data_IF_568517116934
#
_entry.id   IF_568517116934
#
_cell.length_a   1.000
_cell.length_b   1.000
_cell.length_c   1.000
_cell.angle_alpha   90.00
_cell.angle_beta   90.00
_cell.angle_gamma   90.00
#
_symmetry.space_group_name_H-M   'P 1'
#
loop_
_entity.id
_entity.type
_entity.pdbx_description
1 polymer ?
#
# COMPACT_ATOMS: atom_id res chain seq x y z
N UNK A 1 67.29 8.73 -37.87
CA UNK A 1 68.44 7.17 -38.28
C UNK A 1 69.70 7.20 -38.42
N UNK A 2 70.44 6.97 -37.85
CA UNK A 2 71.61 6.98 -37.63
C UNK A 2 72.26 6.01 -39.00
N UNK A 3 72.85 5.68 -39.89
CA UNK A 3 73.23 4.72 -40.44
C UNK A 3 74.78 4.34 -39.75
N UNK A 4 74.62 2.92 -39.22
CA UNK A 4 76.00 2.28 -39.28
C UNK A 4 76.63 1.97 -40.39
N UNK A 5 77.30 2.75 -40.48
CA UNK A 5 78.15 2.41 -41.88
C UNK A 5 79.66 2.11 -41.43
N UNK A 6 80.14 1.25 -41.02
CA UNK A 6 81.58 0.87 -40.50
C UNK A 6 81.89 -0.73 -40.02
N UNK A 7 81.50 -1.41 -40.37
CA UNK A 7 82.07 -3.11 -40.05
C UNK A 7 82.38 -3.45 -40.95
N UNK A 8 83.81 -3.58 -41.47
CA UNK A 8 84.69 -4.57 -41.86
C UNK A 8 84.30 -5.87 -41.67
N UNK A 9 83.29 -6.98 -42.17
CA UNK A 9 82.97 -8.42 -41.35
C UNK A 9 83.96 -9.12 -41.85
N UNK A 10 84.52 -10.41 -41.10
CA UNK A 10 85.14 -11.68 -41.18
C UNK A 10 83.57 -12.08 -41.04
N UNK A 11 83.08 -11.85 -42.49
CA UNK A 11 81.67 -12.74 -42.32
C UNK A 11 82.02 -14.46 -42.52
N UNK A 12 81.49 -15.04 -41.59
CA UNK A 12 81.22 -16.32 -41.69
C UNK A 12 79.76 -16.67 -41.79
N UNK A 13 79.54 -16.64 -43.22
CA UNK A 13 77.78 -17.65 -43.46
C UNK A 13 77.73 -18.78 -42.83
N UNK A 14 76.45 -18.82 -42.01
CA UNK A 14 76.13 -20.08 -41.22
C UNK A 14 74.68 -20.16 -41.29
N UNK A 15 74.44 -21.22 -42.30
CA UNK A 15 73.00 -22.02 -42.43
C UNK A 15 72.44 -22.68 -41.27
N UNK A 16 71.56 -22.30 -40.69
CA UNK A 16 70.59 -22.35 -39.49
C UNK A 16 69.83 -24.32 -40.11
N UNK A 17 69.64 -24.84 -39.14
CA UNK A 17 68.55 -26.30 -39.37
C UNK A 17 67.08 -25.75 -40.24
N UNK A 18 67.09 -24.50 -40.01
CA UNK A 18 65.80 -24.39 -40.92
C UNK A 18 65.73 -23.89 -42.62
N UNK A 19 67.62 -23.65 -43.20
CA UNK A 19 67.98 -23.25 -44.11
C UNK A 19 67.84 -21.49 -44.09
N UNK A 20 67.42 -21.08 -43.08
CA UNK A 20 67.73 -19.83 -43.55
C UNK A 20 69.30 -19.17 -43.14
N UNK A 21 69.93 -18.15 -43.98
CA UNK A 21 70.75 -17.04 -44.01
C UNK A 21 71.12 -16.65 -42.46
N UNK A 22 72.06 -17.09 -41.52
CA UNK A 22 72.28 -15.93 -40.25
C UNK A 22 74.07 -15.79 -40.59
N UNK A 23 74.17 -14.34 -40.15
CA UNK A 23 74.97 -14.21 -40.15
C UNK A 23 75.54 -13.51 -38.25
N UNK A 24 76.82 -14.35 -38.24
CA UNK A 24 77.23 -14.38 -36.95
C UNK A 24 78.44 -13.35 -37.16
N UNK A 25 77.91 -12.35 -36.63
CA UNK A 25 78.71 -10.86 -35.86
C UNK A 25 79.22 -10.98 -34.59
N UNK A 26 80.34 -10.23 -34.03
CA UNK A 26 80.97 -9.99 -32.87
C UNK A 26 80.08 -9.03 -32.08
N UNK A 27 79.97 -8.92 -30.95
CA UNK A 27 79.93 -8.15 -30.16
C UNK A 27 81.36 -7.08 -29.99
N UNK A 28 80.76 -5.21 -30.57
CA UNK A 28 82.16 -4.38 -30.38
C UNK A 28 82.58 -4.67 -29.06
N UNK A 29 81.60 -5.34 -28.08
CA UNK A 29 81.09 -4.94 -26.60
C UNK A 29 82.64 -6.39 -26.22
N UNK A 30 82.78 -6.91 -26.40
CA UNK A 30 83.63 -8.34 -25.99
C UNK A 30 83.79 -9.42 -26.58
N UNK A 31 83.77 -8.72 -28.34
CA UNK A 31 84.22 -10.14 -28.85
C UNK A 31 83.56 -11.49 -29.50
N UNK A 32 82.28 -11.23 -27.89
CA UNK A 32 81.79 -12.52 -28.37
C UNK A 32 80.86 -12.78 -29.35
N UNK A 33 80.64 -13.99 -30.03
CA UNK A 33 79.63 -14.43 -30.99
C UNK A 33 78.27 -14.32 -31.15
N UNK A 34 77.96 -13.36 -31.34
CA UNK A 34 76.34 -12.80 -31.65
C UNK A 34 75.81 -13.64 -32.93
N UNK A 35 74.80 -14.33 -32.77
CA UNK A 35 73.87 -15.33 -33.78
C UNK A 35 73.05 -14.22 -33.87
N UNK A 36 73.04 -13.64 -35.22
CA UNK A 36 71.74 -12.74 -35.37
C UNK A 36 70.97 -13.40 -36.64
N UNK A 37 69.96 -14.24 -35.83
CA UNK A 37 68.76 -15.23 -36.82
C UNK A 37 68.27 -14.53 -37.18
N UNK A 38 68.64 -13.34 -38.06
CA UNK A 38 67.90 -12.81 -39.49
C UNK A 38 67.06 -11.85 -39.13
N UNK A 39 66.67 -12.10 -37.75
CA UNK A 39 65.15 -10.97 -37.13
C UNK A 39 65.86 -9.89 -36.08
N UNK A 40 65.41 -8.69 -36.57
CA UNK A 40 65.61 -7.73 -35.43
C UNK A 40 65.67 -8.26 -34.09
N UNK A 41 64.66 -9.18 -33.72
CA UNK A 41 63.88 -9.56 -32.57
C UNK A 41 64.81 -10.03 -31.72
N UNK A 42 65.30 -10.46 -32.10
CA UNK A 42 66.79 -11.70 -31.41
C UNK A 42 67.69 -11.70 -31.57
N UNK A 43 68.54 -10.63 -32.02
CA UNK A 43 69.78 -10.44 -32.36
C UNK A 43 70.78 -10.07 -30.95
N UNK A 44 70.52 -10.62 -29.92
CA UNK A 44 71.37 -10.19 -28.88
C UNK A 44 72.54 -11.09 -28.23
N UNK A 45 73.36 -10.39 -27.70
CA UNK A 45 74.94 -10.71 -27.01
C UNK A 45 74.31 -11.77 -25.85
N UNK A 46 74.20 -13.06 -25.75
CA UNK A 46 74.04 -13.38 -24.89
C UNK A 46 74.49 -13.18 -23.51
N UNK A 47 75.71 -12.48 -22.86
CA UNK A 47 76.46 -12.25 -22.02
C UNK A 47 75.75 -11.26 -21.32
N UNK A 48 74.85 -10.72 -21.79
CA UNK A 48 74.40 -9.88 -20.91
C UNK A 48 74.81 -8.32 -20.65
N UNK A 49 75.52 -7.72 -21.27
CA UNK A 49 76.33 -6.86 -21.29
C UNK A 49 75.85 -5.43 -20.56
N UNK A 50 76.54 -4.85 -19.80
CA UNK A 50 76.33 -3.01 -19.53
C UNK A 50 75.68 -2.22 -20.47
N UNK A 51 75.71 -2.74 -21.53
CA UNK A 51 75.30 -1.69 -22.70
C UNK A 51 74.22 -2.14 -23.45
N UNK A 52 74.12 -3.55 -23.84
CA UNK A 52 72.58 -4.04 -24.50
C UNK A 52 71.82 -4.73 -23.21
N UNK A 53 71.60 -4.60 -22.19
CA UNK A 53 70.92 -5.03 -21.28
C UNK A 53 69.87 -4.06 -21.03
N UNK A 54 70.19 -2.66 -20.66
CA UNK A 54 69.48 -1.58 -20.96
C UNK A 54 68.43 -1.22 -21.93
N UNK A 55 68.96 -1.57 -23.44
CA UNK A 55 68.46 -1.45 -24.31
C UNK A 55 66.97 -2.46 -24.53
N UNK A 56 67.21 -3.81 -23.87
CA UNK A 56 66.58 -4.97 -23.63
C UNK A 56 65.30 -4.85 -22.53
N UNK A 57 65.71 -4.28 -21.51
CA UNK A 57 64.30 -3.59 -20.63
C UNK A 57 64.05 -2.72 -21.23
N UNK A 58 64.34 -1.72 -21.61
CA UNK A 58 63.42 -0.50 -22.44
C UNK A 58 62.27 -1.30 -23.28
N UNK A 59 63.04 -2.11 -24.29
CA UNK A 59 62.29 -2.77 -25.10
C UNK A 59 60.98 -3.77 -24.44
N UNK A 60 61.63 -4.09 -23.42
CA UNK A 60 60.73 -5.13 -22.83
C UNK A 60 59.48 -4.29 -22.15
N UNK A 61 59.92 -3.50 -21.66
CA UNK A 61 58.90 -2.35 -21.06
C UNK A 61 57.96 -2.04 -21.89
N UNK A 62 58.10 -1.50 -23.32
CA UNK A 62 57.72 -0.99 -24.72
C UNK A 62 56.85 -1.80 -24.92
N UNK A 63 57.06 -3.18 -25.19
CA UNK A 63 55.67 -4.40 -25.29
C UNK A 63 54.81 -4.52 -24.16
N UNK A 64 55.21 -4.86 -23.26
CA UNK A 64 54.57 -4.70 -22.15
C UNK A 64 53.23 -2.96 -22.14
N UNK A 65 54.02 -2.09 -22.14
CA UNK A 65 53.65 -0.86 -22.68
C UNK A 65 51.75 -1.03 -23.55
N UNK A 66 52.46 -1.60 -24.98
CA UNK A 66 51.90 -1.91 -25.82
C UNK A 66 50.83 -3.34 -25.82
N UNK A 67 50.68 -4.17 -25.02
CA UNK A 67 50.27 -5.45 -24.48
C UNK A 67 48.77 -4.67 -23.80
N UNK A 68 49.48 -3.65 -22.20
CA UNK A 68 48.50 -2.84 -21.84
C UNK A 68 47.72 -1.95 -22.74
N UNK A 69 48.25 -1.22 -23.26
CA UNK A 69 47.33 -0.69 -24.81
C UNK A 69 46.27 -1.29 -25.61
N UNK A 70 46.57 -2.63 -25.81
CA UNK A 70 45.88 -3.15 -26.76
C UNK A 70 44.36 -4.02 -25.95
N UNK A 71 45.33 -4.07 -24.62
CA UNK A 71 44.06 -4.83 -23.50
C UNK A 71 42.74 -3.56 -23.18
N UNK A 72 43.63 -2.32 -22.67
CA UNK A 72 42.77 -1.29 -22.96
C UNK A 72 41.80 -1.07 -23.62
N UNK A 73 42.24 -0.95 -25.36
CA UNK A 73 41.50 -0.74 -26.66
C UNK A 73 40.48 -1.97 -26.63
N UNK A 74 40.46 -2.74 -26.26
CA UNK A 74 39.23 -4.20 -26.13
C UNK A 74 38.45 -3.75 -25.17
N UNK A 75 38.94 -3.41 -24.05
CA UNK A 75 37.75 -2.60 -22.93
C UNK A 75 37.32 -1.63 -23.41
N UNK A 76 37.79 -0.71 -23.98
CA UNK A 76 36.95 0.40 -24.43
C UNK A 76 36.00 -0.14 -25.74
N UNK A 77 36.29 -0.78 -27.06
CA UNK A 77 35.92 -1.60 -27.35
C UNK A 77 34.29 -2.06 -27.31
N UNK A 78 34.68 -2.88 -25.67
CA UNK A 78 33.51 -3.74 -25.26
C UNK A 78 32.71 -2.10 -24.62
N UNK A 79 32.71 -1.47 -24.18
CA UNK A 79 31.97 -0.23 -23.16
C UNK A 79 30.92 0.55 -24.75
N UNK A 80 32.03 0.46 -25.55
CA UNK A 80 31.48 1.33 -27.05
C UNK A 80 29.97 0.40 -27.74
N UNK A 81 30.12 -1.16 -27.25
CA UNK A 81 29.04 -1.74 -27.60
C UNK A 81 28.02 -1.89 -26.55
N UNK A 82 28.15 -1.95 -25.66
CA UNK A 82 27.18 -1.92 -24.45
C UNK A 82 26.56 -0.37 -24.28
N UNK A 83 27.58 1.05 -24.94
CA UNK A 83 26.75 1.89 -25.00
C UNK A 83 25.59 2.28 -26.12
N UNK A 84 26.34 1.01 -27.20
CA UNK A 84 25.16 1.57 -28.14
C UNK A 84 23.59 0.60 -28.13
N UNK A 85 24.06 -0.52 -27.70
CA UNK A 85 22.95 -0.92 -26.77
C UNK A 85 22.06 -0.64 -25.60
N UNK A 86 22.75 0.27 -24.82
CA UNK A 86 21.50 1.02 -24.34
C UNK A 86 21.07 1.91 -24.75
N UNK A 87 22.01 2.53 -25.87
CA UNK A 87 20.76 3.67 -26.39
C UNK A 87 19.82 3.17 -27.54
N UNK A 88 20.22 1.68 -27.91
CA UNK A 88 18.77 0.91 -28.87
C UNK A 88 17.99 0.79 -27.58
N UNK A 89 17.95 0.28 -26.91
CA UNK A 89 17.05 0.30 -25.46
C UNK A 89 16.24 1.76 -24.99
N UNK A 90 17.18 2.32 -25.21
CA UNK A 90 16.36 3.83 -24.34
C UNK A 90 15.34 4.21 -25.67
N UNK A 91 15.74 4.08 -26.90
CA UNK A 91 14.93 4.57 -28.14
C UNK A 91 14.04 3.22 -28.24
N UNK A 92 14.03 2.18 -27.70
CA UNK A 92 12.43 1.30 -27.58
C UNK A 92 11.72 1.39 -26.17
N UNK A 93 12.23 2.40 -25.61
CA UNK A 93 11.46 2.93 -24.06
C UNK A 93 10.70 3.59 -24.61
N UNK A 94 11.31 4.63 -25.23
CA UNK A 94 10.89 6.04 -25.90
C UNK A 94 9.45 5.82 -26.52
N UNK A 95 9.89 5.23 -27.45
CA UNK A 95 8.65 4.31 -28.62
C UNK A 95 7.36 3.63 -27.58
N UNK A 96 7.73 3.12 -26.53
CA UNK A 96 7.04 2.33 -25.58
C UNK A 96 5.72 3.52 -24.69
N UNK A 97 6.46 4.53 -24.54
CA UNK A 97 5.87 5.50 -23.88
C UNK A 97 5.39 6.51 -24.66
N UNK A 98 5.66 6.30 -25.76
CA UNK A 98 4.75 7.45 -27.08
C UNK A 98 3.33 6.60 -27.13
N UNK A 99 3.47 5.38 -27.35
CA UNK A 99 2.06 4.19 -27.28
C UNK A 99 1.34 4.05 -26.32
N UNK A 100 1.85 4.47 -25.00
CA UNK A 100 1.12 4.33 -24.15
C UNK A 100 0.41 5.53 -24.07
N UNK A 101 1.27 7.22 -23.70
CA UNK A 101 0.59 8.26 -24.02
C UNK A 101 -0.50 8.79 -24.98
N UNK A 102 -0.50 8.00 -26.15
CA UNK A 102 -1.83 7.71 -27.11
C UNK A 102 -3.12 6.95 -26.75
N UNK A 103 -2.27 5.55 -25.98
CA UNK A 103 -3.64 4.98 -25.19
C UNK A 103 -4.04 5.94 -24.23
N UNK A 104 -3.62 6.17 -23.58
CA UNK A 104 -4.22 7.14 -22.10
C UNK A 104 -4.98 8.76 -22.92
N UNK A 105 -4.71 8.73 -23.83
CA UNK A 105 -5.63 10.17 -24.55
C UNK A 105 -6.65 9.32 -25.35
N UNK A 106 -6.41 8.54 -25.77
CA UNK A 106 -8.10 7.67 -26.17
C UNK A 106 -9.03 7.54 -24.96
N UNK A 107 -8.37 6.77 -24.13
CA UNK A 107 -9.20 6.61 -23.05
C UNK A 107 -10.15 7.52 -21.86
N UNK A 108 -8.97 8.72 -22.59
CA UNK A 108 -9.50 9.72 -21.74
C UNK A 108 -10.49 10.54 -22.73
N UNK A 109 -10.59 10.37 -23.86
CA UNK A 109 -11.57 10.70 -25.34
C UNK A 109 -13.19 10.34 -24.60
N UNK A 110 -12.65 9.04 -24.46
CA UNK A 110 -13.59 7.73 -24.20
C UNK A 110 -14.49 8.37 -22.96
N UNK A 111 -13.47 8.74 -21.90
CA UNK A 111 -14.56 8.90 -20.61
C UNK A 111 -15.49 10.13 -20.59
N UNK A 112 -14.58 11.08 -21.49
CA UNK A 112 -15.08 12.68 -21.42
C UNK A 112 -16.35 12.09 -22.37
N UNK A 113 -16.28 11.64 -23.45
CA UNK A 113 -17.45 10.84 -24.27
C UNK A 113 -18.83 10.29 -23.44
N UNK A 114 -18.05 9.64 -22.58
CA UNK A 114 -19.32 8.80 -21.56
C UNK A 114 -19.91 9.77 -20.24
N UNK A 115 -19.20 10.99 -20.13
CA UNK A 115 -19.88 12.03 -19.44
C UNK A 115 -20.56 12.79 -19.80
N UNK A 116 -20.07 13.24 -20.97
CA UNK A 116 -21.31 13.72 -22.04
C UNK A 116 -22.69 13.43 -22.10
N UNK A 117 -22.30 11.86 -22.79
CA UNK A 117 -23.63 11.01 -22.22
C UNK A 117 -24.80 11.00 -21.43
N UNK A 118 -23.71 10.80 -20.35
CA UNK A 118 -24.32 10.65 -18.75
C UNK A 118 -25.14 12.01 -18.53
N UNK A 119 -24.46 13.45 -18.53
CA UNK A 119 -25.06 14.79 -18.37
C UNK A 119 -26.39 14.47 -19.90
N UNK A 120 -26.29 14.73 -20.87
CA UNK A 120 -27.33 14.26 -21.88
C UNK A 120 -28.44 13.27 -21.17
N UNK A 121 -28.45 11.68 -20.49
CA UNK A 121 -29.32 11.23 -20.39
C UNK A 121 -29.68 12.00 -19.14
N UNK A 122 -29.05 12.49 -18.30
CA UNK A 122 -29.19 13.32 -16.89
C UNK A 122 -30.40 14.38 -17.37
N UNK A 123 -30.12 15.27 -18.61
CA UNK A 123 -31.12 16.33 -18.60
C UNK A 123 -32.24 15.68 -19.69
N UNK A 124 -32.33 14.45 -20.18
CA UNK A 124 -32.92 13.89 -21.07
C UNK A 124 -34.11 12.75 -19.73
N UNK A 125 -33.69 12.53 -18.66
CA UNK A 125 -34.42 12.69 -17.35
C UNK A 125 -34.77 13.98 -16.04
N UNK A 126 -35.52 14.80 -16.78
CA UNK A 126 -36.14 15.41 -16.07
C UNK A 126 -36.89 14.69 -15.49
N UNK A 127 -36.54 14.03 -14.41
CA UNK A 127 -37.75 13.62 -13.33
C UNK A 127 -38.53 14.99 -13.01
N UNK A 128 -39.52 15.08 -13.33
CA UNK A 128 -40.07 16.70 -13.80
C UNK A 128 -40.64 16.80 -11.98
N UNK A 129 -39.73 17.12 -11.25
CA UNK A 129 -40.56 17.76 -10.09
C UNK A 129 -40.53 19.14 -9.87
N UNK A 130 -40.24 19.64 -11.19
CA UNK A 130 -40.52 21.10 -11.47
C UNK A 130 -41.57 21.52 -12.69
N UNK A 131 -41.98 20.75 -12.96
CA UNK A 131 -43.37 20.97 -13.53
C UNK A 131 -44.26 20.99 -12.27
N UNK A 132 -44.70 22.10 -11.77
CA UNK A 132 -45.62 22.62 -11.05
C UNK A 132 -47.00 22.61 -11.85
N UNK A 133 -47.08 23.06 -13.25
CA UNK A 133 -48.25 22.86 -14.03
C UNK A 133 -48.45 21.98 -14.69
N UNK A 134 -49.24 20.89 -13.73
CA UNK A 134 -50.61 19.99 -13.93
C UNK A 134 -50.56 19.02 -12.87
N UNK A 135 -51.93 19.51 -12.11
CA UNK A 135 -52.84 18.89 -11.25
C UNK A 135 -53.00 17.26 -10.68
N UNK A 136 -51.51 16.79 -10.82
CA UNK A 136 -51.41 14.88 -10.93
C UNK A 136 -49.92 15.10 -10.14
N UNK A 137 -49.22 15.57 -9.82
CA UNK A 137 -47.81 15.09 -8.65
C UNK A 137 -47.91 15.20 -7.79
N UNK A 138 -48.08 16.38 -6.83
CA UNK A 138 -47.97 16.84 -5.71
C UNK A 138 -49.81 16.35 -4.76
N UNK A 139 -50.39 16.56 -5.45
CA UNK A 139 -51.76 16.53 -4.91
C UNK A 139 -52.38 14.89 -5.08
N UNK A 140 -52.03 13.84 -5.53
CA UNK A 140 -51.98 12.71 -5.69
C UNK A 140 -51.18 12.08 -4.30
N UNK A 141 -49.56 12.44 -4.05
CA UNK A 141 -49.01 12.35 -3.14
C UNK A 141 -49.90 12.51 -2.02
N UNK A 142 -50.16 13.41 -1.46
CA UNK A 142 -50.88 13.55 -0.50
C UNK A 142 -52.79 13.35 -0.44
N UNK A 143 -52.91 12.74 -1.39
CA UNK A 143 -54.48 11.69 -1.62
C UNK A 143 -53.70 10.21 -1.01
N UNK A 144 -52.22 9.92 -0.92
CA UNK A 144 -52.07 8.41 -0.62
C UNK A 144 -52.50 8.10 1.12
N UNK A 145 -52.91 7.03 1.35
CA UNK A 145 -52.92 6.47 2.34
C UNK A 145 -51.99 6.83 3.03
N UNK A 146 -51.94 7.52 4.79
CA UNK A 146 -51.10 7.44 5.51
C UNK A 146 -50.93 6.09 6.18
N UNK A 147 -49.87 5.82 6.47
CA UNK A 147 -49.15 4.57 7.61
C UNK A 147 -48.48 5.40 8.83
N UNK A 148 -48.84 5.05 9.68
CA UNK A 148 -48.05 5.18 11.15
C UNK A 148 -47.12 4.42 11.56
N UNK A 149 -45.27 4.68 11.70
CA UNK A 149 -44.21 3.95 11.92
C UNK A 149 -43.66 4.38 13.00
N UNK A 150 -43.90 3.64 14.00
CA UNK A 150 -43.07 3.53 14.97
C UNK A 150 -41.86 3.39 15.96
N UNK A 151 -41.18 3.93 15.43
CA UNK A 151 -39.27 3.67 15.90
C UNK A 151 -39.45 3.54 17.66
N UNK A 152 -38.87 2.48 17.64
CA UNK A 152 -38.58 2.25 19.12
C UNK A 152 -37.25 1.74 19.43
N UNK A 153 -36.16 2.86 19.73
CA UNK A 153 -34.71 2.49 19.82
C UNK A 153 -34.67 3.39 21.65
N UNK A 154 -33.63 2.64 21.84
CA UNK A 154 -33.35 3.07 23.15
C UNK A 154 -33.29 4.84 23.53
N UNK A 155 -32.45 5.69 22.40
CA UNK A 155 -32.68 6.83 22.09
C UNK A 155 -34.17 7.62 22.05
N UNK A 156 -34.82 7.04 21.98
CA UNK A 156 -35.89 7.33 21.60
C UNK A 156 -37.18 7.30 23.00
N UNK A 157 -36.57 7.01 23.71
CA UNK A 157 -37.51 6.48 25.23
C UNK A 157 -38.56 5.34 25.17
N UNK A 158 -38.94 5.24 26.16
CA UNK A 158 -40.00 3.76 26.59
C UNK A 158 -41.22 4.55 25.50
N UNK A 159 -41.76 5.34 25.10
CA UNK A 159 -42.35 5.60 23.86
C UNK A 159 -42.34 5.27 22.37
N UNK A 160 -40.90 5.48 22.60
CA UNK A 160 -40.63 5.47 20.82
C UNK A 160 -40.94 6.78 20.00
N UNK A 161 -40.76 7.02 18.86
CA UNK A 161 -41.12 7.74 17.82
C UNK A 161 -42.06 8.09 16.71
N UNK A 162 -43.31 8.32 16.48
CA UNK A 162 -44.58 7.84 15.40
C UNK A 162 -44.05 8.90 14.56
N UNK A 163 -43.86 8.64 13.29
CA UNK A 163 -43.96 9.09 12.04
C UNK A 163 -44.95 8.64 11.40
N UNK A 164 -45.77 9.72 10.53
CA UNK A 164 -46.68 9.64 9.38
C UNK A 164 -46.70 9.76 8.19
N UNK A 165 -46.52 9.02 8.10
CA UNK A 165 -45.56 8.34 5.93
C UNK A 165 -46.92 8.15 4.99
N UNK A 166 -46.69 8.70 3.90
CA UNK A 166 -47.66 8.33 2.62
C UNK A 166 -47.19 6.92 2.32
N UNK A 167 -48.13 6.01 2.09
CA UNK A 167 -47.67 5.08 1.58
C UNK A 167 -46.98 4.93 -0.06
N UNK A 168 -47.28 5.74 -0.64
CA UNK A 168 -46.75 6.14 -2.41
C UNK A 168 -45.58 6.21 -1.97
N UNK A 169 -44.93 6.58 -1.35
CA UNK A 169 -43.81 7.26 -1.59
C UNK A 169 -43.34 6.77 -0.19
N UNK A 170 -43.41 6.07 0.23
CA UNK A 170 -43.00 5.21 0.54
C UNK A 170 -42.89 3.62 0.24
N UNK A 171 -43.64 3.02 -0.52
CA UNK A 171 -43.47 1.87 -1.53
C UNK A 171 -42.90 2.44 -2.37
N UNK A 172 -42.25 4.08 -3.23
CA UNK A 172 -41.36 3.70 -4.45
C UNK A 172 -39.88 4.26 -3.91
N UNK A 173 -39.77 4.48 -2.59
CA UNK A 173 -38.15 4.60 -2.17
C UNK A 173 -37.79 4.08 -1.51
N UNK A 174 -38.73 3.34 -0.46
CA UNK A 174 -38.22 1.81 0.00
C UNK A 174 -38.68 0.30 -0.43
N UNK A 175 -37.66 -0.30 -1.48
CA UNK A 175 -38.44 -1.96 -1.68
C UNK A 175 -38.59 -2.59 -0.12
N UNK A 176 -38.43 -2.40 1.30
CA UNK A 176 -38.69 -3.17 2.44
C UNK A 176 -39.72 -2.54 2.69
N UNK A 177 -40.53 -1.84 2.79
CA UNK A 177 -42.20 -0.99 2.82
C UNK A 177 -42.73 -1.70 1.75
N UNK A 178 -42.27 -1.57 0.33
CA UNK A 178 -42.81 -1.85 -0.74
C UNK A 178 -43.72 -2.85 -1.18
N UNK A 179 -42.36 -4.23 -0.21
CA UNK A 179 -43.09 -5.31 -0.01
C UNK A 179 -43.53 -5.63 0.97
N UNK A 180 -43.87 -5.26 2.51
CA UNK A 180 -44.81 -5.26 3.49
C UNK A 180 -45.83 -4.92 3.66
N UNK A 181 -45.86 -3.60 2.94
CA UNK A 181 -47.35 -2.44 3.20
C UNK A 181 -48.54 -3.49 2.42
N UNK A 182 -48.43 -4.01 1.55
CA UNK A 182 -49.06 -5.11 1.01
C UNK A 182 -49.94 -5.83 2.01
N UNK A 183 -49.40 -6.09 3.04
CA UNK A 183 -50.14 -7.64 3.84
C UNK A 183 -50.47 -6.15 5.05
N UNK A 184 -50.42 -5.20 4.93
CA UNK A 184 -51.02 -4.21 6.13
C UNK A 184 -52.07 -3.28 5.71
N UNK A 185 -53.17 -3.29 6.32
CA UNK A 185 -53.79 -2.60 5.94
C UNK A 185 -54.33 -1.25 5.94
N UNK A 186 -53.53 -0.97 7.23
CA UNK A 186 -53.80 0.38 8.35
C UNK A 186 -53.18 1.15 9.20
N UNK A 187 -52.43 0.32 9.58
CA UNK A 187 -50.76 0.55 10.64
C UNK A 187 -49.85 -0.24 10.49
N UNK A 188 -48.56 -0.11 10.47
CA UNK A 188 -47.47 -0.90 10.33
C UNK A 188 -46.71 -0.36 11.55
N UNK A 189 -46.97 -1.41 12.30
CA UNK A 189 -45.76 -1.07 13.95
C UNK A 189 -45.05 -2.02 13.25
N UNK A 190 -43.53 -1.06 12.92
CA UNK A 190 -42.48 -1.61 12.74
C UNK A 190 -41.78 -1.31 14.05
N UNK A 191 -41.84 -3.05 15.41
CA UNK A 191 -40.65 -2.76 16.21
C UNK A 191 -39.41 -3.04 15.38
N UNK A 192 -39.00 -2.41 14.45
CA UNK A 192 -37.64 -1.89 14.13
C UNK A 192 -36.40 -1.81 15.07
N UNK A 193 -35.77 -2.09 16.49
CA UNK A 193 -35.22 -1.02 17.38
C UNK A 193 -33.82 -1.40 16.75
N UNK A 194 -34.01 -1.68 14.78
CA UNK A 194 -32.88 -1.56 14.17
C UNK A 194 -32.41 -0.11 13.54
N UNK A 195 -33.48 0.93 13.78
CA UNK A 195 -33.69 2.27 13.10
C UNK A 195 -32.91 3.48 14.02
N UNK A 196 -31.56 3.86 13.73
CA UNK A 196 -31.85 5.12 14.96
C UNK A 196 -32.65 5.95 14.39
N UNK A 197 -33.31 6.60 15.54
CA UNK A 197 -34.50 7.79 14.88
C UNK A 197 -33.87 9.06 14.44
N UNK A 198 -32.55 9.41 14.71
CA UNK A 198 -31.56 10.17 14.19
C UNK A 198 -32.04 10.12 13.16
N UNK A 199 -31.44 9.07 12.24
CA UNK A 199 -31.24 8.76 10.75
C UNK A 199 -32.36 8.70 9.96
N UNK A 200 -33.70 7.85 10.82
CA UNK A 200 -34.71 7.38 10.48
C UNK A 200 -35.30 9.14 10.07
N UNK A 201 -35.24 10.39 10.80
CA UNK A 201 -35.56 11.98 10.61
C UNK A 201 -35.15 12.12 9.12
N UNK A 202 -34.08 11.91 8.76
CA UNK A 202 -33.56 12.24 7.58
C UNK A 202 -33.36 11.56 6.55
N UNK A 203 -34.04 10.09 6.47
CA UNK A 203 -35.00 9.33 5.47
C UNK A 203 -35.96 9.92 5.22
N UNK A 204 -36.74 10.31 6.24
CA UNK A 204 -38.20 10.76 5.95
C UNK A 204 -38.18 12.35 5.38
N UNK A 205 -37.00 13.33 5.91
CA UNK A 205 -36.87 14.28 4.66
C UNK A 205 -36.49 14.16 3.59
N UNK A 206 -35.72 12.54 3.30
CA UNK A 206 -35.54 12.43 1.80
C UNK A 206 -36.37 11.84 0.93
N UNK A 207 -37.43 11.12 2.09
CA UNK A 207 -38.41 10.44 1.31
C UNK A 207 -39.60 11.90 0.58
N UNK A 208 -39.64 12.95 1.07
CA UNK A 208 -40.31 13.90 0.22
C UNK A 208 -39.62 14.68 0.00
N UNK A 209 -38.45 15.43 -0.07
CA UNK A 209 -37.75 16.23 -0.77
C UNK A 209 -36.87 15.30 -2.00
N UNK A 210 -36.60 14.71 -2.05
CA UNK A 210 -35.36 13.46 -2.78
C UNK A 210 -34.05 13.75 -2.67
N UNK A 211 -33.77 14.31 -1.19
CA UNK A 211 -32.47 14.32 -0.76
C UNK A 211 -32.90 15.18 1.09
N UNK A 212 -31.46 14.63 1.69
CA UNK A 212 -31.78 15.07 3.09
C UNK A 212 -30.45 16.13 3.70
N UNK A 213 -30.82 17.13 4.28
CA UNK A 213 -29.62 17.94 4.76
C UNK A 213 -29.61 18.55 6.05
N UNK A 214 -28.29 18.21 6.70
CA UNK A 214 -27.90 18.45 8.13
C UNK A 214 -27.92 19.67 8.47
N UNK A 215 -28.00 20.67 9.15
CA UNK A 215 -28.53 21.59 9.90
C UNK A 215 -26.55 21.95 10.48
N UNK A 216 -26.58 23.30 9.94
CA UNK A 216 -24.95 23.71 10.10
C UNK A 216 -24.59 23.58 11.75
N UNK A 217 -25.63 23.53 13.10
CA UNK A 217 -24.99 23.20 13.80
C UNK A 217 -24.69 21.75 14.12
N UNK A 218 -24.73 21.01 13.31
CA UNK A 218 -24.59 19.35 13.59
C UNK A 218 -23.20 18.85 12.46
N UNK A 219 -22.51 19.75 11.92
CA UNK A 219 -21.52 19.84 11.20
C UNK A 219 -20.08 19.13 12.16
N UNK A 220 -20.14 18.91 13.16
CA UNK A 220 -19.10 18.35 13.87
C UNK A 220 -19.71 16.85 14.04
N UNK A 221 -20.32 16.43 14.02
CA UNK A 221 -21.41 15.25 13.99
C UNK A 221 -21.78 14.56 12.91
N UNK A 222 -21.33 15.36 11.28
CA UNK A 222 -22.30 14.76 10.31
C UNK A 222 -21.79 13.30 9.84
N UNK A 223 -20.19 13.06 9.83
CA UNK A 223 -19.70 12.01 9.28
C UNK A 223 -20.41 10.86 10.33
N UNK A 224 -21.02 10.83 11.35
CA UNK A 224 -21.77 9.63 11.94
C UNK A 224 -22.79 9.84 12.13
N UNK A 225 -23.67 10.89 11.04
CA UNK A 225 -25.04 10.88 11.15
C UNK A 225 -25.33 10.43 9.63
N UNK A 226 -24.60 10.77 8.50
CA UNK A 226 -24.27 10.08 7.69
C UNK A 226 -24.53 9.02 7.04
N UNK A 227 -22.98 8.07 8.07
CA UNK A 227 -22.78 6.71 8.50
C UNK A 227 -24.42 5.88 8.92
N UNK A 228 -24.81 6.71 10.15
CA UNK A 228 -26.24 5.82 10.41
C UNK A 228 -27.33 5.86 9.45
N UNK A 229 -27.41 7.02 8.66
CA UNK A 229 -28.28 7.23 7.19
C UNK A 229 -27.91 6.38 6.39
N UNK A 230 -27.03 6.15 6.34
CA UNK A 230 -26.32 5.31 5.07
C UNK A 230 -26.58 3.57 5.65
N UNK A 231 -26.65 3.00 6.59
CA UNK A 231 -27.07 1.52 7.49
C UNK A 231 -28.80 1.65 7.21
N UNK A 232 -29.71 2.86 7.76
CA UNK A 232 -30.97 3.02 7.85
C UNK A 232 -31.13 2.47 6.10
N UNK A 233 -31.02 3.46 5.27
CA UNK A 233 -30.68 3.18 3.76
C UNK A 233 -31.05 1.77 3.21
N UNK A 234 -29.90 1.08 4.03
CA UNK A 234 -29.67 -0.10 3.53
C UNK A 234 -30.36 -1.25 4.00
N UNK A 235 -30.73 -0.88 5.30
CA UNK A 235 -31.76 -1.86 5.89
C UNK A 235 -33.06 -1.71 5.33
N UNK A 236 -33.49 -0.49 5.10
CA UNK A 236 -34.91 0.24 4.44
C UNK A 236 -34.97 -0.34 2.63
N UNK A 237 -33.84 -0.50 2.04
CA UNK A 237 -33.57 -1.73 0.79
C UNK A 237 -33.82 0.61 -0.22
N UNK A 238 -33.57 1.04 0.29
CA UNK A 238 -33.39 2.65 -0.12
C UNK A 238 -32.11 2.71 -1.29
N UNK A 239 -31.68 2.39 -1.93
CA UNK A 239 -30.54 2.15 -2.57
C UNK A 239 -30.07 4.03 -2.70
N UNK A 240 -31.11 5.08 -3.55
CA UNK A 240 -30.55 6.25 -3.81
C UNK A 240 -30.57 7.01 -2.63
N UNK A 241 -30.66 6.70 -1.13
CA UNK A 241 -30.51 7.19 -0.39
C UNK A 241 -29.48 6.87 0.35
N UNK A 242 -28.87 5.39 0.14
CA UNK A 242 -28.03 4.63 0.43
C UNK A 242 -26.53 5.38 -0.03
N UNK A 243 -26.78 5.60 -1.71
CA UNK A 243 -25.64 6.10 -2.27
C UNK A 243 -25.65 7.72 -2.14
N UNK A 244 -26.31 8.43 -1.75
CA UNK A 244 -26.42 9.65 -1.35
C UNK A 244 -26.18 9.89 0.08
N UNK A 245 -26.25 8.85 0.94
CA UNK A 245 -25.47 8.59 2.77
C UNK A 245 -23.85 9.01 2.08
N UNK A 246 -23.73 7.76 1.31
CA UNK A 246 -22.21 7.92 1.04
C UNK A 246 -21.89 9.10 0.25
N UNK A 247 -22.12 9.44 -0.78
CA UNK A 247 -21.67 10.58 -1.29
C UNK A 247 -21.50 11.85 -0.58
N UNK A 248 -22.23 12.30 0.90
CA UNK A 248 -21.97 13.06 1.50
C UNK A 248 -21.41 12.90 2.83
N UNK A 249 -20.98 11.47 3.16
CA UNK A 249 -20.14 10.90 4.10
C UNK A 249 -18.70 10.99 3.60
N UNK A 250 -18.16 10.63 1.98
CA UNK A 250 -17.07 10.78 1.35
C UNK A 250 -16.51 12.27 1.33
N UNK A 251 -17.93 13.47 1.19
CA UNK A 251 -17.06 14.88 0.99
C UNK A 251 -16.70 14.86 2.52
N UNK A 252 -17.67 14.94 3.49
CA UNK A 252 -17.58 15.34 4.89
C UNK A 252 -15.81 14.37 5.47
N UNK A 253 -15.93 13.43 5.09
CA UNK A 253 -14.07 12.56 5.45
C UNK A 253 -13.10 13.77 4.56
N UNK A 254 -12.94 14.01 3.48
CA UNK A 254 -12.32 15.16 2.45
C UNK A 254 -12.41 16.54 2.57
N UNK A 255 -13.50 16.99 3.60
CA UNK A 255 -13.41 17.98 4.12
C UNK A 255 -12.97 18.25 4.93
N UNK A 256 -12.70 17.33 6.15
CA UNK A 256 -11.76 17.32 7.39
C UNK A 256 -10.22 17.65 6.93
N UNK A 257 -10.17 19.39 6.91
CA UNK A 257 -8.65 19.74 7.01
C UNK A 257 -8.69 19.88 8.92
N UNK A 258 -7.50 20.10 9.47
CA UNK A 258 -6.79 20.44 10.51
C UNK A 258 -7.96 21.46 11.31
N UNK A 259 -8.33 22.49 10.65
CA UNK A 259 -9.49 23.40 11.44
C UNK A 259 -10.19 23.28 10.92
N UNK A 260 -11.14 21.76 10.59
CA UNK A 260 -12.60 21.84 10.60
C UNK A 260 -12.63 20.80 11.06
N UNK A 261 -12.57 20.63 12.33
CA UNK A 261 -12.58 19.56 13.59
C UNK A 261 -13.77 19.01 13.77
N UNK A 262 -13.91 18.12 12.60
CA UNK A 262 -14.54 17.11 13.01
C UNK A 262 -14.36 16.24 14.30
N UNK A 263 -15.43 16.30 15.08
CA UNK A 263 -15.52 16.18 16.29
C UNK A 263 -14.42 14.59 16.54
N UNK A 264 -13.43 13.93 17.49
CA UNK A 264 -12.91 12.69 17.55
C UNK A 264 -14.51 12.23 18.28
N UNK A 265 -14.91 12.65 19.01
CA UNK A 265 -15.82 11.38 19.57
C UNK A 265 -16.92 11.21 18.21
N UNK A 266 -16.97 12.16 17.32
CA UNK A 266 -17.95 11.72 16.32
C UNK A 266 -17.57 10.41 15.37
N UNK A 267 -16.00 10.53 15.03
CA UNK A 267 -14.86 9.73 14.41
C UNK A 267 -15.47 8.38 15.59
N UNK A 268 -14.84 8.36 16.67
CA UNK A 268 -15.20 7.00 17.42
C UNK A 268 -16.65 6.51 16.67
N UNK A 269 -18.01 6.94 17.37
CA UNK A 269 -19.05 6.87 17.29
C UNK A 269 -19.11 6.25 15.90
N UNK A 270 -18.43 6.84 14.42
CA UNK A 270 -18.54 6.52 13.33
C UNK A 270 -18.11 4.64 13.33
N UNK A 271 -16.98 4.87 13.78
CA UNK A 271 -16.25 3.32 13.74
C UNK A 271 -17.16 2.21 14.51
N UNK A 272 -17.47 2.98 15.75
CA UNK A 272 -18.57 2.06 16.41
C UNK A 272 -19.46 1.26 15.55
N UNK A 273 -20.33 2.39 15.17
CA UNK A 273 -21.81 1.81 14.30
C UNK A 273 -21.34 0.93 12.92
N UNK A 274 -20.53 1.79 12.07
CA UNK A 274 -19.87 0.63 11.19
C UNK A 274 -19.66 -0.72 11.55
N UNK A 275 -18.70 -0.97 12.80
CA UNK A 275 -18.38 -2.51 12.45
C UNK A 275 -19.63 -2.94 13.53
N UNK A 276 -20.41 -2.37 14.58
CA UNK A 276 -21.30 -3.00 14.74
C UNK A 276 -22.35 -3.24 13.32
N UNK A 277 -22.65 -2.67 12.83
CA UNK A 277 -23.51 -3.10 11.82
C UNK A 277 -22.84 -4.11 10.62
N UNK A 278 -21.56 -4.28 10.69
CA UNK A 278 -21.16 -4.92 9.00
C UNK A 278 -20.18 -6.27 9.80
N UNK A 279 -19.94 -6.26 10.97
CA UNK A 279 -19.83 -7.49 11.96
C UNK A 279 -20.65 -8.75 11.71
N UNK A 280 -20.17 -9.46 10.76
CA UNK A 280 -20.83 -10.73 10.84
C UNK A 280 -21.00 -11.17 12.14
N UNK A 281 -23.07 -11.23 12.63
CA UNK A 281 -23.14 -12.07 14.11
C UNK A 281 -22.42 -12.81 14.50
N UNK A 282 -21.34 -13.48 14.44
CA UNK A 282 -20.56 -14.61 14.50
C UNK A 282 -20.77 -15.56 15.86
N UNK A 283 -22.21 -15.33 16.48
CA UNK A 283 -22.58 -15.68 17.88
C UNK A 283 -24.35 -15.36 18.11
N UNK A 284 -24.86 -14.56 17.09
CA UNK A 284 -26.73 -14.27 17.47
C UNK A 284 -27.16 -15.09 16.86
N UNK A 285 -27.13 -16.79 16.60
CA UNK A 285 -27.87 -17.47 16.54
C UNK A 285 -28.29 -18.00 18.24
N UNK A 286 -29.16 -17.63 18.51
CA UNK A 286 -30.26 -17.98 19.16
C UNK A 286 -29.20 -18.20 20.75
N UNK A 287 -29.24 -17.42 21.25
CA UNK A 287 -29.43 -16.62 23.00
C UNK A 287 -30.32 -15.80 23.43
N UNK A 288 -31.55 -15.99 23.60
CA UNK A 288 -32.25 -15.40 24.56
C UNK A 288 -32.02 -15.39 25.93
N UNK A 289 -30.88 -14.51 26.49
CA UNK A 289 -31.03 -14.27 28.14
C UNK A 289 -30.15 -13.25 28.33
N UNK A 290 -30.94 -12.10 28.76
CA UNK A 290 -29.90 -11.08 30.02
C UNK A 290 -29.06 -12.12 31.03
N UNK A 291 -27.43 -12.04 30.36
CA UNK A 291 -26.70 -12.30 31.22
C UNK A 291 -25.40 -11.34 31.97
N UNK A 292 -25.64 -10.97 32.81
CA UNK A 292 -24.57 -9.91 33.23
C UNK A 292 -23.53 -9.84 32.97
N UNK A 293 -23.31 -8.59 32.76
CA UNK A 293 -21.15 -8.08 32.74
C UNK A 293 -20.89 -8.42 33.14
N UNK A 294 -19.91 -9.92 32.62
CA UNK A 294 -18.89 -10.85 33.40
C UNK A 294 -17.51 -9.64 32.66
N UNK A 295 -17.48 -8.99 34.21
CA UNK A 295 -16.06 -8.02 33.82
C UNK A 295 -15.33 -8.81 33.86
N UNK A 296 -14.41 -9.25 32.72
CA UNK A 296 -13.16 -9.81 32.32
C UNK A 296 -12.37 -8.89 33.23
N UNK A 297 -11.87 -9.41 34.77
CA UNK A 297 -10.82 -9.25 35.43
C UNK A 297 -9.93 -10.28 34.76
N UNK A 298 -8.79 -9.44 33.72
CA UNK A 298 -7.46 -9.54 33.84
C UNK A 298 -6.22 -10.20 35.15
N UNK A 299 -6.45 -11.10 35.52
CA UNK A 299 -5.58 -11.47 36.79
C UNK A 299 -4.27 -10.34 36.68
N UNK A 300 -4.71 -9.38 37.67
CA UNK A 300 -3.47 -8.53 37.94
C UNK A 300 -2.54 -9.94 39.22
N UNK A 301 -1.28 -9.46 38.74
CA UNK A 301 -0.19 -10.21 39.32
C UNK A 301 0.20 -9.82 40.12
N UNK A 302 -0.67 -9.87 41.70
CA UNK A 302 -0.39 -9.34 42.89
C UNK A 302 0.67 -10.59 43.55
N UNK A 303 2.24 -9.71 43.75
CA UNK A 303 3.36 -10.07 43.97
C UNK A 303 3.54 -9.26 45.42
N UNK A 304 2.97 -10.29 46.52
CA UNK A 304 2.63 -10.03 47.86
C UNK A 304 4.61 -10.22 48.35
N UNK A 305 4.55 -9.09 49.23
CA UNK A 305 5.46 -9.31 50.24
C UNK A 305 7.02 -10.10 50.47
N UNK A 306 7.82 -9.41 50.35
CA UNK A 306 8.87 -9.83 51.51
C UNK A 306 9.55 -8.12 51.80
N UNK A 307 8.97 -8.08 53.11
CA UNK A 307 9.91 -6.98 54.18
C UNK A 307 11.40 -7.30 54.33
N UNK A 308 12.70 -6.75 53.84
CA UNK A 308 14.06 -6.84 54.60
C UNK A 308 14.45 -5.62 54.18
N UNK A 309 14.65 -4.35 55.43
CA UNK A 309 15.50 -4.02 55.90
C UNK A 309 16.40 -3.45 55.48
N UNK A 310 17.07 -2.73 56.28
CA UNK A 310 17.95 -1.34 56.12
C UNK A 310 19.74 -2.15 55.34
N UNK A 311 20.62 -0.90 54.62
CA UNK A 311 21.58 -0.59 55.07
C UNK A 311 21.82 0.47 54.22
N UNK A 312 22.14 1.21 54.38
CA UNK A 312 23.02 2.55 53.83
C UNK A 312 24.33 2.07 53.22
N UNK A 313 24.20 2.17 52.23
CA UNK A 313 25.94 2.41 51.33
C UNK A 313 26.09 3.17 50.05
N UNK A 314 26.71 4.38 50.35
CA UNK A 314 27.38 4.81 50.02
C UNK A 314 28.48 4.39 48.89
N UNK A 315 28.75 4.26 47.77
CA UNK A 315 29.26 4.05 46.64
C UNK A 315 29.66 4.77 45.42
N UNK A 316 30.25 6.37 45.71
CA UNK A 316 31.11 6.18 44.56
C UNK A 316 31.83 5.73 43.84
N UNK A 317 31.54 5.02 42.32
CA UNK A 317 32.96 4.14 41.39
C UNK A 317 32.26 5.68 40.14
N UNK A 318 33.26 6.46 39.76
CA UNK A 318 34.39 6.32 38.93
C UNK A 318 34.09 5.89 37.48
N UNK A 319 34.42 7.27 36.28
CA UNK A 319 34.60 6.82 35.38
C UNK A 319 35.91 5.82 35.08
N UNK A 320 35.78 5.27 33.78
CA UNK A 320 36.53 4.32 32.99
C UNK A 320 36.36 3.89 31.59
N UNK A 321 37.12 4.98 30.73
CA UNK A 321 37.36 5.08 28.81
C UNK A 321 37.90 3.81 29.16
N UNK A 322 37.12 2.79 28.23
CA UNK A 322 37.92 1.51 28.12
C UNK A 322 37.13 0.84 26.40
N UNK A 323 38.36 1.49 25.24
CA UNK A 323 38.22 1.02 24.18
C UNK A 323 38.25 -0.74 24.31
N UNK A 324 37.45 -1.55 23.45
CA UNK A 324 37.29 -2.68 23.51
C UNK A 324 36.76 -3.75 22.30
N UNK A 325 36.90 -3.23 21.04
CA UNK A 325 36.42 -4.13 20.15
C UNK A 325 36.68 -5.44 19.96
N UNK A 326 35.47 -6.32 20.21
CA UNK A 326 35.22 -7.71 19.63
C UNK A 326 34.49 -8.70 19.63
N UNK A 327 33.83 -8.93 18.27
CA UNK A 327 33.22 -10.03 18.43
C UNK A 327 31.49 -10.59 18.98
N UNK A 328 30.78 -10.26 17.69
CA UNK A 328 30.14 -11.07 16.73
C UNK A 328 29.71 -12.19 16.92
N UNK A 329 28.73 -13.19 17.97
CA UNK A 329 28.74 -14.48 18.21
C UNK A 329 27.70 -15.05 17.55
N UNK A 330 27.06 -14.71 16.22
CA UNK A 330 25.56 -15.36 16.23
C UNK A 330 25.46 -17.18 16.08
N UNK A 331 24.94 -17.25 17.29
CA UNK A 331 24.96 -18.40 17.74
C UNK A 331 23.33 -19.37 17.97
N UNK A 332 22.64 -19.64 16.56
CA UNK A 332 22.02 -20.74 16.37
C UNK A 332 20.99 -20.86 17.79
N UNK A 333 19.35 -20.37 17.43
CA UNK A 333 18.29 -20.48 17.89
C UNK A 333 17.03 -20.68 17.15
N UNK A 334 17.59 -22.17 16.01
CA UNK A 334 16.81 -21.94 14.63
C UNK A 334 15.68 -23.24 15.08
N UNK A 335 16.27 -24.26 15.64
CA UNK A 335 16.07 -25.71 16.43
C UNK A 335 14.66 -25.26 17.61
N UNK A 336 14.66 -24.10 18.26
CA UNK A 336 13.39 -24.27 19.40
C UNK A 336 12.30 -23.82 18.68
N UNK A 337 12.01 -23.10 17.59
CA UNK A 337 11.15 -22.82 17.18
C UNK A 337 10.56 -23.95 16.11
N UNK A 338 11.37 -24.75 15.58
CA UNK A 338 10.64 -25.62 14.73
C UNK A 338 10.48 -26.79 15.58
N UNK A 339 10.78 -26.89 17.26
CA UNK A 339 10.76 -28.03 18.14
C UNK A 339 8.87 -27.89 18.91
N UNK A 340 9.02 -26.23 18.82
CA UNK A 340 7.55 -25.53 19.51
C UNK A 340 6.49 -25.98 18.68
N UNK A 341 6.54 -25.60 17.12
CA UNK A 341 5.57 -25.61 16.01
C UNK A 341 5.17 -27.37 15.62
N UNK A 342 6.08 -28.11 16.01
CA UNK A 342 5.58 -29.15 16.26
C UNK A 342 4.97 -30.14 17.18
N UNK A 343 5.12 -29.41 18.71
CA UNK A 343 3.88 -29.98 19.36
C UNK A 343 2.67 -29.17 19.64
N UNK A 344 2.54 -28.02 18.34
CA UNK A 344 1.11 -27.79 18.46
C UNK A 344 0.36 -28.31 17.56
N UNK A 345 0.82 -29.16 16.72
CA UNK A 345 -0.14 -30.41 16.06
C UNK A 345 -0.32 -29.45 14.13
N UNK A 346 0.40 -28.42 14.12
CA UNK A 346 -0.14 -27.61 12.81
C UNK A 346 0.73 -28.28 12.00
N UNK A 347 0.17 -29.75 11.31
CA UNK A 347 0.41 -30.67 9.85
C UNK A 347 -0.02 -29.56 8.81
N UNK A 348 1.19 -29.05 8.68
CA UNK A 348 1.59 -28.22 7.43
C UNK A 348 1.27 -29.11 5.93
N UNK A 349 1.24 -30.03 5.96
CA UNK A 349 1.16 -30.99 4.66
C UNK A 349 -0.58 -30.71 4.06
N UNK A 350 -1.41 -30.44 5.14
CA UNK A 350 -2.64 -30.57 4.47
C UNK A 350 -3.69 -29.92 4.99
N UNK A 351 -2.85 -28.32 4.79
CA UNK A 351 -3.68 -27.25 4.53
C UNK A 351 -4.45 -27.39 2.91
N UNK A 352 -5.44 -27.50 2.67
CA UNK A 352 -6.39 -27.59 1.81
C UNK A 352 -6.69 -25.99 1.67
N UNK A 353 -6.17 -25.51 0.94
CA UNK A 353 -5.95 -23.85 0.21
C UNK A 353 -7.46 -23.94 -0.51
N UNK A 354 -8.10 -23.91 0.68
CA UNK A 354 -9.73 -22.95 0.47
C UNK A 354 -8.82 -21.72 0.01
N UNK A 355 -8.74 -21.46 -1.25
CA UNK A 355 -8.35 -20.17 -1.70
C UNK A 355 -9.76 -19.43 -0.40
N UNK A 356 -8.60 -18.66 0.20
CA UNK A 356 -9.14 -17.76 1.04
C UNK A 356 -10.06 -16.41 0.00
N UNK A 357 -11.28 -16.74 -0.59
CA UNK A 357 -11.97 -16.23 -1.45
C UNK A 357 -11.95 -14.54 -0.43
N UNK A 358 -11.21 -13.81 -1.27
CA UNK A 358 -10.40 -12.63 -0.02
C UNK A 358 -12.11 -11.75 0.61
N UNK A 359 -12.52 -11.82 2.02
CA UNK A 359 -13.36 -11.41 2.49
C UNK A 359 -13.73 -9.89 1.65
N UNK A 360 -14.85 -10.12 1.32
CA UNK A 360 -14.81 -8.75 0.05
C UNK A 360 -14.77 -7.21 1.56
N UNK A 361 -14.02 -6.94 1.55
CA UNK A 361 -14.57 -5.40 2.33
C UNK A 361 -15.17 -4.97 2.74
N UNK A 362 -16.43 -4.47 3.18
CA UNK A 362 -17.45 -3.62 3.39
C UNK A 362 -17.08 -2.58 2.91
N UNK A 363 -17.58 -1.50 1.83
CA UNK A 363 -16.83 -0.41 1.76
C UNK A 363 -17.14 0.37 2.62
N UNK A 364 -17.90 0.55 3.74
CA UNK A 364 -17.92 1.66 4.61
C UNK A 364 -16.53 1.36 5.55
N UNK A 365 -16.17 -0.33 5.66
CA UNK A 365 -15.13 -0.62 6.78
C UNK A 365 -14.04 0.59 5.65
N UNK A 366 -13.52 -0.25 4.73
CA UNK A 366 -12.32 -0.05 4.48
C UNK A 366 -12.12 1.56 4.15
N UNK A 367 -13.50 2.56 3.62
CA UNK A 367 -13.24 3.98 3.39
C UNK A 367 -13.07 4.42 5.20
N UNK A 368 -13.97 4.38 6.59
CA UNK A 368 -13.61 4.49 7.67
C UNK A 368 -12.21 3.84 8.17
N UNK A 369 -11.77 2.50 7.93
CA UNK A 369 -10.41 2.85 8.33
C UNK A 369 -9.29 3.70 7.88
N UNK A 370 -9.43 3.84 6.63
CA UNK A 370 -8.05 4.67 5.78
C UNK A 370 -8.11 6.13 6.39
N UNK A 371 -9.44 6.83 6.97
CA UNK A 371 -9.70 8.12 7.57
C UNK A 371 -9.12 7.90 9.16
N UNK A 372 -9.56 6.46 9.63
CA UNK A 372 -9.21 6.33 11.25
C UNK A 372 -7.68 6.77 10.60
N UNK A 373 -7.01 5.85 9.83
CA UNK A 373 -5.25 5.95 9.97
C UNK A 373 -5.09 7.27 9.45
N UNK A 374 -5.52 7.69 9.08
CA UNK A 374 -5.03 9.82 8.41
C UNK A 374 -5.52 10.29 9.63
N UNK A 375 -5.96 10.13 10.65
CA UNK A 375 -6.67 10.73 12.09
C UNK A 375 -5.83 9.88 13.21
N UNK A 376 -5.00 9.08 13.09
CA UNK A 376 -4.92 7.47 13.93
C UNK A 376 -3.82 8.49 15.25
N UNK A 377 -2.72 9.64 14.99
CA UNK A 377 -2.34 10.31 16.42
C UNK A 377 -3.26 11.21 17.44
N UNK A 378 -4.24 11.04 17.17
CA UNK A 378 -5.15 12.39 17.48
C UNK A 378 -6.38 11.12 18.12
N UNK A 379 -6.68 9.73 17.32
CA UNK A 379 -7.71 9.33 18.44
C UNK A 379 -6.64 8.03 18.81
N UNK A 380 -6.04 8.06 18.92
CA UNK A 380 -5.06 7.15 19.97
C UNK A 380 -4.85 7.45 21.33
N UNK A 381 -5.00 8.96 21.55
CA UNK A 381 -4.91 9.63 22.65
C UNK A 381 -6.28 9.07 23.80
N UNK A 382 -7.52 8.77 22.66
CA UNK A 382 -8.39 8.87 23.78
C UNK A 382 -8.53 7.12 24.07
N UNK A 383 -9.32 7.30 24.99
CA UNK A 383 -9.48 5.77 25.98
C UNK A 383 -10.33 4.98 25.39
N UNK A 384 -11.78 5.63 24.68
CA UNK A 384 -12.91 5.19 24.07
C UNK A 384 -12.22 4.88 22.53
N UNK A 385 -11.28 5.34 21.83
CA UNK A 385 -11.16 4.62 20.77
C UNK A 385 -10.19 3.47 21.09
N UNK A 386 -9.24 3.43 21.93
CA UNK A 386 -8.67 1.97 22.32
C UNK A 386 -9.32 0.95 22.62
N UNK A 387 -10.72 1.77 23.39
CA UNK A 387 -11.62 0.05 23.70
C UNK A 387 -12.74 -0.73 22.46
N UNK A 388 -12.25 0.39 21.34
CA UNK A 388 -13.53 -0.07 19.99
C UNK A 388 -11.74 -1.12 19.85
N UNK A 389 -10.66 -0.82 19.53
CA UNK A 389 -10.01 -2.15 19.12
C UNK A 389 -9.90 -3.22 19.54
N UNK A 390 -10.08 -3.35 20.86
CA UNK A 390 -10.35 -4.22 21.40
C UNK A 390 -11.82 -5.20 21.34
N UNK A 391 -12.96 -4.10 21.15
CA UNK A 391 -14.08 -4.77 20.73
C UNK A 391 -14.06 -5.17 19.31
N UNK A 392 -13.33 -4.70 18.28
CA UNK A 392 -13.69 -5.21 16.95
C UNK A 392 -12.39 -5.21 16.80
N UNK A 393 -11.68 -6.42 16.78
CA UNK A 393 -10.29 -6.75 16.23
C UNK A 393 -9.98 -6.89 15.10
N UNK A 394 -11.33 -7.12 14.23
CA UNK A 394 -11.29 -7.07 12.74
C UNK A 394 -11.00 -5.24 12.12
N UNK A 395 -11.81 -4.74 12.85
CA UNK A 395 -10.86 -3.04 12.72
C UNK A 395 -9.47 -3.32 12.73
N UNK A 396 -8.74 -3.40 13.34
CA UNK A 396 -7.55 -3.59 13.50
C UNK A 396 -6.88 -4.13 12.42
N UNK A 397 -7.45 -5.26 12.33
CA UNK A 397 -6.90 -5.75 10.32
C UNK A 397 -7.40 -4.44 9.77
N UNK A 398 -7.93 -4.07 9.41
CA UNK A 398 -8.66 -3.29 8.15
C UNK A 398 -7.48 -1.91 8.43
N UNK A 399 -7.11 -1.33 9.57
CA UNK A 399 -6.95 -0.50 9.69
C UNK A 399 -5.19 -0.61 9.16
N UNK A 400 -4.83 -2.12 9.67
CA UNK A 400 -3.40 -2.31 9.38
C UNK A 400 -3.45 -2.33 7.30
N UNK A 401 -3.95 -3.08 7.04
CA UNK A 401 -4.29 -3.17 5.25
C UNK A 401 -4.53 -1.38 4.81
N UNK A 402 -5.01 -0.70 5.68
CA UNK A 402 -5.45 0.52 5.33
C UNK A 402 -4.25 1.39 5.21
N UNK A 403 -3.14 0.78 6.43
CA UNK A 403 -1.85 1.84 6.38
C UNK A 403 -0.90 1.29 5.15
N UNK A 404 -0.91 0.24 4.68
CA UNK A 404 -0.04 -0.54 4.03
C UNK A 404 -0.22 0.08 2.79
N UNK A 405 -1.55 0.34 2.00
CA UNK A 405 -1.91 1.27 1.18
C UNK A 405 -1.73 2.28 0.78
N UNK A 406 -1.41 3.25 2.23
CA UNK A 406 -1.70 5.08 1.66
C UNK A 406 -0.05 4.68 2.35
#
# INVERSE_FOLDING_TARGET
>A
MPSCDGFSPSELEYFNSHGCKTTVGTCPCHGALVRCDGTENKSYCMIGCNKCYPLLKKRKARFEELEEAEKEKDRLAKRVRELEEAEKEKDRLAKRVQVLEQQLNKTFEELNEAQRQLDEVSKRRPVDWQSLDGDSHYSRIFQSPVVSITIRHPSAGPKGITYRLHVDRLCEVSSFYAQRIRAYRTTVYNETSLCHPVAFKYFVQFLYCGDYILHDSLTSVACYIHTLVYFVADQLGAPALKEAAELKLVKCLETDTEDANLGNQAVVKMVEAVYESTSESFGKTASGYHGETEVLNTPASSIDGVDEDESDTDMTVQDEEGAGENNMQLVKSKGELENTLICLGIDETNVVSETCESLAIHPMRERVSRYVVYRMEDLNKRADFRALLRRFPEFTVDMMIAKENM
#
